data_IF_735038069556
#
_entry.id   IF_735038069556
#
_cell.length_a   1.000
_cell.length_b   1.000
_cell.length_c   1.000
_cell.angle_alpha   90.00
_cell.angle_beta   90.00
_cell.angle_gamma   90.00
#
_symmetry.space_group_name_H-M   'P 1'
#
loop_
_entity.id
_entity.type
_entity.pdbx_description
1 polymer ?
#
# COMPACT_ATOMS: atom_id res chain seq x y z
N UNK A 1 -19.86 -4.70 23.76
CA UNK A 1 -20.85 -5.01 23.11
C UNK A 1 -20.33 -6.73 22.56
N UNK A 2 -20.99 -7.75 23.12
CA UNK A 2 -20.78 -9.09 23.13
C UNK A 2 -21.05 -9.20 21.41
N UNK A 3 -20.71 -10.90 20.77
CA UNK A 3 -21.41 -11.48 19.86
C UNK A 3 -22.68 -11.53 20.00
N UNK A 4 -23.14 -12.64 21.51
CA UNK A 4 -24.02 -12.79 21.01
C UNK A 4 -25.27 -11.79 21.53
N UNK A 5 -25.01 -10.46 21.93
CA UNK A 5 -26.21 -9.56 21.74
C UNK A 5 -26.26 -9.16 20.26
N UNK A 6 -25.12 -9.21 19.64
CA UNK A 6 -25.52 -9.01 18.23
C UNK A 6 -26.31 -9.64 17.09
N UNK A 7 -26.18 -11.12 17.88
CA UNK A 7 -27.25 -12.51 17.45
C UNK A 7 -28.22 -12.15 17.37
N UNK A 8 -28.69 -11.79 19.09
CA UNK A 8 -29.86 -11.30 19.27
C UNK A 8 -30.89 -10.20 18.70
N UNK A 9 -29.87 -9.03 18.38
CA UNK A 9 -30.40 -7.94 17.60
C UNK A 9 -30.34 -8.29 16.32
N UNK A 10 -30.04 -9.18 15.96
CA UNK A 10 -30.37 -9.92 14.43
C UNK A 10 -31.30 -10.45 14.34
N UNK A 11 -31.74 -11.39 15.72
CA UNK A 11 -33.35 -11.95 15.60
C UNK A 11 -34.15 -10.93 15.70
N UNK A 12 -34.36 -10.45 16.91
CA UNK A 12 -35.26 -9.40 16.65
C UNK A 12 -35.44 -8.19 15.47
N UNK A 13 -34.56 -7.77 14.61
CA UNK A 13 -34.51 -7.45 13.76
C UNK A 13 -35.68 -8.17 12.41
N UNK A 14 -34.80 -9.68 12.36
CA UNK A 14 -35.98 -10.85 11.71
C UNK A 14 -37.11 -10.62 11.91
N UNK A 15 -37.33 -11.02 13.17
CA UNK A 15 -39.14 -11.17 13.83
C UNK A 15 -39.89 -9.44 13.32
N UNK A 16 -39.14 -8.73 13.53
CA UNK A 16 -39.71 -7.22 13.39
C UNK A 16 -40.18 -7.07 11.72
N UNK A 17 -39.39 -7.69 10.77
CA UNK A 17 -39.51 -7.45 9.41
C UNK A 17 -40.30 -8.48 9.01
N UNK A 18 -40.33 -9.32 9.78
CA UNK A 18 -41.44 -10.54 9.25
C UNK A 18 -43.00 -10.24 9.94
N UNK A 19 -43.32 -9.43 11.09
CA UNK A 19 -43.98 -9.07 11.34
C UNK A 19 -44.55 -7.91 10.81
N UNK A 20 -43.82 -7.37 9.88
CA UNK A 20 -44.24 -5.56 8.97
C UNK A 20 -44.52 -6.45 7.56
N UNK A 21 -43.84 -7.45 7.49
CA UNK A 21 -43.94 -8.01 6.03
C UNK A 21 -43.02 -7.46 4.92
N UNK A 22 -42.11 -7.10 5.51
CA UNK A 22 -40.37 -6.32 5.16
C UNK A 22 -39.87 -7.49 4.24
N UNK A 23 -39.16 -7.45 3.36
CA UNK A 23 -38.17 -8.26 2.51
C UNK A 23 -37.05 -7.77 3.53
N UNK A 24 -35.85 -9.08 3.90
CA UNK A 24 -34.75 -8.71 4.32
C UNK A 24 -33.77 -9.02 2.94
N UNK A 25 -32.28 -7.72 2.89
CA UNK A 25 -31.78 -7.95 1.99
C UNK A 25 -30.71 -8.35 2.40
N UNK A 26 -29.70 -9.42 2.23
CA UNK A 26 -28.10 -9.50 2.66
C UNK A 26 -27.48 -9.22 2.66
N UNK A 27 -27.26 -7.48 2.79
CA UNK A 27 -26.43 -6.35 2.55
C UNK A 27 -26.26 -5.38 3.34
N UNK A 28 -25.22 -4.67 3.30
CA UNK A 28 -25.17 -3.26 3.76
C UNK A 28 -25.30 -2.21 2.59
N UNK A 29 -26.45 -1.09 2.88
CA UNK A 29 -26.45 -0.13 1.71
C UNK A 29 -24.61 0.59 2.09
N UNK A 30 -24.04 0.90 1.15
CA UNK A 30 -22.94 1.56 0.62
C UNK A 30 -23.56 3.20 0.23
N UNK A 31 -23.64 3.97 0.75
CA UNK A 31 -23.56 4.82 0.37
C UNK A 31 -22.99 6.52 0.39
N UNK A 32 -22.07 6.88 -0.15
CA UNK A 32 -21.48 7.78 0.15
C UNK A 32 -22.28 9.59 -0.47
N UNK A 33 -23.04 8.66 -0.90
CA UNK A 33 -24.15 9.76 -1.44
C UNK A 33 -25.48 10.19 -1.46
N UNK A 34 -25.72 9.38 -0.58
CA UNK A 34 -27.13 9.59 0.13
C UNK A 34 -27.13 10.44 1.65
N UNK A 35 -27.77 11.06 1.99
CA UNK A 35 -27.71 11.66 3.84
C UNK A 35 -28.33 10.21 4.62
N UNK A 36 -27.53 9.97 5.77
CA UNK A 36 -27.77 8.85 6.43
C UNK A 36 -27.86 9.39 8.00
N UNK A 37 -28.18 8.47 8.69
CA UNK A 37 -28.30 9.00 9.82
C UNK A 37 -27.96 7.57 10.42
N UNK A 38 -27.25 7.54 11.77
CA UNK A 38 -27.43 6.29 11.94
C UNK A 38 -27.38 6.35 13.46
N UNK A 39 -28.03 5.25 14.01
CA UNK A 39 -29.19 5.09 14.75
C UNK A 39 -28.65 3.49 16.21
N UNK A 40 -28.83 3.66 17.00
CA UNK A 40 -28.38 2.23 17.95
C UNK A 40 -28.88 1.34 17.33
N UNK A 41 -28.41 0.04 17.64
CA UNK A 41 -28.50 -1.20 17.01
C UNK A 41 -29.98 -2.15 17.71
N UNK A 42 -29.83 -1.81 18.64
CA UNK A 42 -31.11 -2.09 20.02
C UNK A 42 -32.16 -1.15 19.40
N UNK A 43 -32.47 -0.09 18.79
CA UNK A 43 -33.61 0.55 18.31
C UNK A 43 -34.30 0.04 17.04
N UNK A 44 -33.50 -0.56 16.58
CA UNK A 44 -33.90 -0.61 14.65
C UNK A 44 -35.25 -1.53 14.88
N UNK A 45 -35.25 -2.68 15.31
CA UNK A 45 -36.85 -3.29 15.32
C UNK A 45 -37.98 -2.46 15.55
N UNK A 46 -37.47 -1.23 16.74
CA UNK A 46 -38.49 -0.47 16.70
C UNK A 46 -38.86 0.35 16.12
N UNK A 47 -37.99 0.63 15.15
CA UNK A 47 -37.38 1.56 13.99
C UNK A 47 -38.63 0.71 12.55
N UNK A 48 -38.51 -0.82 12.30
CA UNK A 48 -39.06 -0.90 11.73
C UNK A 48 -40.45 -1.52 11.28
N UNK A 49 -40.97 -1.42 12.90
CA UNK A 49 -42.34 -1.76 13.14
C UNK A 49 -42.83 -0.08 13.03
N UNK A 50 -41.98 0.66 13.30
CA UNK A 50 -43.12 2.02 12.89
C UNK A 50 -42.83 2.30 11.27
N UNK A 51 -41.98 2.31 10.77
CA UNK A 51 -41.77 2.32 8.91
C UNK A 51 -42.09 1.67 8.53
N UNK A 52 -42.51 0.46 8.97
CA UNK A 52 -42.72 -0.81 8.37
C UNK A 52 -42.54 -0.68 6.57
N UNK A 53 -40.88 -0.92 6.46
CA UNK A 53 -40.26 -0.31 4.87
C UNK A 53 -40.45 -2.00 4.35
N UNK A 54 -40.79 -1.56 3.34
CA UNK A 54 -40.59 -2.80 1.97
C UNK A 54 -39.47 -3.61 2.23
N UNK A 55 -38.43 -2.99 2.23
CA UNK A 55 -36.85 -3.72 2.15
C UNK A 55 -36.16 -2.86 3.80
N UNK A 56 -35.27 -4.21 3.93
CA UNK A 56 -34.15 -3.78 5.13
C UNK A 56 -33.04 -4.47 4.89
N UNK A 57 -32.08 -4.19 5.03
CA UNK A 57 -30.72 -4.46 4.45
C UNK A 57 -30.61 -4.92 5.70
N UNK A 58 -29.85 -6.17 5.55
CA UNK A 58 -29.00 -6.47 7.16
C UNK A 58 -28.17 -7.59 6.68
N UNK A 59 -26.82 -7.72 7.21
CA UNK A 59 -26.03 -8.50 6.90
C UNK A 59 -24.97 -8.51 8.12
N UNK A 60 -24.97 -9.86 8.73
CA UNK A 60 -24.38 -10.71 9.58
C UNK A 60 -22.68 -11.14 9.14
N UNK A 61 -21.68 -10.95 9.68
CA UNK A 61 -20.72 -11.39 9.02
C UNK A 61 -20.22 -12.57 10.13
N UNK A 62 -20.00 -13.59 10.03
CA UNK A 62 -19.02 -14.76 10.96
C UNK A 62 -17.30 -14.71 10.77
N UNK A 63 -16.76 -14.69 11.85
CA UNK A 63 -15.88 -14.71 11.98
C UNK A 63 -15.23 -15.88 11.93
N UNK A 64 -13.99 -16.14 10.93
CA UNK A 64 -12.68 -16.52 10.88
C UNK A 64 -11.74 -16.21 10.93
N UNK A 65 -10.88 -16.66 12.17
CA UNK A 65 -9.32 -16.16 11.80
C UNK A 65 -8.15 -16.23 10.95
N UNK A 66 -8.35 -16.93 9.89
CA UNK A 66 -7.89 -17.14 8.81
C UNK A 66 -8.49 -16.82 8.03
N UNK A 67 -9.86 -16.77 7.50
CA UNK A 67 -10.20 -15.42 6.23
C UNK A 67 -10.05 -14.48 6.80
N UNK A 68 -10.31 -13.88 7.64
CA UNK A 68 -10.80 -12.24 8.41
C UNK A 68 -9.39 -11.77 8.00
N UNK A 69 -7.95 -12.94 8.89
CA UNK A 69 -6.46 -12.16 8.24
C UNK A 69 -6.25 -11.38 7.21
N UNK A 70 -6.77 -13.04 6.48
CA UNK A 70 -5.88 -13.00 5.18
C UNK A 70 -6.79 -11.40 4.44
N UNK A 71 -8.15 -11.76 4.59
CA UNK A 71 -8.62 -9.99 3.84
C UNK A 71 -7.90 -8.87 4.60
N UNK A 72 -8.33 -8.98 5.83
CA UNK A 72 -7.24 -7.85 6.42
C UNK A 72 -5.93 -7.50 5.62
N UNK A 73 -4.88 -8.09 5.08
CA UNK A 73 -3.92 -8.28 4.74
C UNK A 73 -3.98 -8.12 3.42
N UNK A 74 -5.36 -8.32 2.54
CA UNK A 74 -5.36 -8.30 0.87
C UNK A 74 -4.75 -9.36 0.54
N UNK A 75 -4.45 -10.94 1.42
CA UNK A 75 -4.11 -12.08 0.58
C UNK A 75 -4.79 -12.91 0.60
N UNK A 76 -4.36 -14.22 0.00
CA UNK A 76 -5.05 -15.31 -0.13
C UNK A 76 -4.96 -16.28 1.29
N UNK A 77 -5.42 -17.26 2.27
CA UNK A 77 -5.14 -18.17 3.18
C UNK A 77 -4.16 -18.50 3.36
N UNK A 78 -3.95 -18.93 1.74
CA UNK A 78 -2.28 -20.19 1.59
C UNK A 78 -1.14 -19.11 1.37
N UNK A 79 -1.60 -17.81 1.39
CA UNK A 79 -0.21 -16.84 1.43
C UNK A 79 0.05 -16.65 2.95
N UNK A 80 -0.68 -16.51 3.97
CA UNK A 80 0.07 -16.84 4.51
C UNK A 80 0.82 -16.85 5.78
N UNK A 81 1.73 -16.06 6.18
CA UNK A 81 2.73 -16.15 6.33
C UNK A 81 3.02 -16.51 7.82
N UNK A 82 4.35 -16.94 8.18
CA UNK A 82 4.21 -17.76 9.93
C UNK A 82 3.93 -17.23 11.22
N UNK A 83 3.81 -15.72 10.97
CA UNK A 83 3.62 -14.64 11.98
C UNK A 83 1.78 -14.47 11.65
N UNK A 84 1.57 -14.04 10.34
CA UNK A 84 -0.11 -14.11 10.11
C UNK A 84 -0.47 -14.98 10.95
N UNK A 85 -0.26 -16.14 10.26
CA UNK A 85 -0.85 -17.41 11.06
C UNK A 85 -0.94 -17.73 12.22
N UNK A 86 0.59 -17.06 13.34
CA UNK A 86 -0.04 -17.11 14.90
C UNK A 86 -1.04 -16.18 14.95
N UNK A 87 -1.25 -14.95 14.29
CA UNK A 87 -2.14 -13.80 14.54
C UNK A 87 -3.52 -14.47 14.21
N UNK A 88 -3.98 -15.33 13.46
CA UNK A 88 -4.92 -16.20 13.18
C UNK A 88 -5.13 -17.02 14.19
N UNK A 89 -4.24 -18.07 14.53
CA UNK A 89 -4.74 -18.69 15.25
C UNK A 89 -4.99 -18.27 17.16
N UNK A 90 -4.32 -16.70 17.34
CA UNK A 90 -4.48 -16.17 18.80
C UNK A 90 -5.87 -16.00 18.59
N UNK A 91 -6.80 -15.76 17.41
CA UNK A 91 -7.98 -15.08 17.24
C UNK A 91 -8.64 -16.27 16.96
N UNK A 92 -8.64 -17.43 16.90
CA UNK A 92 -9.36 -18.87 16.46
C UNK A 92 -10.31 -19.31 17.87
N UNK A 93 -9.98 -18.30 18.77
CA UNK A 93 -11.21 -18.61 19.81
C UNK A 93 -12.58 -17.84 19.42
N UNK A 94 -12.76 -17.28 18.38
CA UNK A 94 -13.83 -16.24 18.25
C UNK A 94 -14.36 -17.14 16.69
N UNK A 95 -13.97 -18.43 16.26
CA UNK A 95 -14.15 -18.50 14.93
C UNK A 95 -15.62 -18.95 15.12
N UNK A 96 -16.50 -18.50 14.06
CA UNK A 96 -18.01 -18.53 14.31
C UNK A 96 -18.71 -17.53 15.44
N UNK A 97 -18.23 -16.89 15.82
CA UNK A 97 -19.07 -16.05 16.30
C UNK A 97 -19.19 -14.45 15.51
N UNK A 98 -20.33 -13.73 15.47
CA UNK A 98 -20.77 -12.90 15.21
C UNK A 98 -19.86 -11.73 14.97
N UNK A 99 -18.80 -11.07 13.84
CA UNK A 99 -17.70 -9.88 14.15
C UNK A 99 -18.30 -9.11 13.48
N UNK A 100 -19.50 -9.01 12.80
CA UNK A 100 -20.33 -7.55 12.64
C UNK A 100 -21.93 -7.60 12.37
N UNK A 101 -22.61 -6.91 12.65
CA UNK A 101 -23.48 -6.87 12.19
C UNK A 101 -24.20 -5.27 11.59
N UNK A 102 -24.35 -5.71 10.16
CA UNK A 102 -24.84 -4.41 9.54
C UNK A 102 -26.41 -4.31 9.86
N UNK A 103 -26.76 -3.22 9.89
CA UNK A 103 -28.91 -3.35 9.57
C UNK A 103 -28.47 -1.71 8.95
N UNK A 104 -29.92 -1.62 7.85
CA UNK A 104 -30.21 -0.42 7.42
C UNK A 104 -31.51 -0.61 6.49
N UNK A 105 -32.37 0.69 6.83
CA UNK A 105 -33.30 0.90 5.97
C UNK A 105 -33.46 2.30 5.10
N UNK A 106 -34.04 2.27 4.23
CA UNK A 106 -33.81 3.42 3.16
C UNK A 106 -35.69 3.85 3.79
N UNK A 107 -35.85 4.76 3.86
CA UNK A 107 -36.91 5.82 4.82
C UNK A 107 -37.26 7.54 4.10
N UNK A 108 -37.95 7.65 3.25
CA UNK A 108 -38.14 9.15 2.29
C UNK A 108 -36.72 9.59 1.68
N UNK A 109 -35.73 8.50 1.22
CA UNK A 109 -34.65 9.24 0.79
C UNK A 109 -33.70 9.01 1.70
N UNK A 110 -33.87 8.89 2.85
CA UNK A 110 -32.96 8.75 3.76
C UNK A 110 -32.34 7.32 4.17
N UNK A 111 -31.11 7.05 4.25
CA UNK A 111 -30.44 5.78 5.06
C UNK A 111 -30.38 5.85 6.63
N UNK A 112 -31.14 5.28 6.92
CA UNK A 112 -31.32 5.12 8.48
C UNK A 112 -29.87 3.23 8.65
N UNK A 113 -28.81 3.59 8.86
CA UNK A 113 -28.14 2.50 8.84
C UNK A 113 -27.46 2.45 10.24
N UNK A 114 -26.99 1.38 10.72
CA UNK A 114 -25.92 0.82 12.05
C UNK A 114 -25.14 -0.29 11.46
N UNK A 115 -23.44 0.08 11.76
CA UNK A 115 -22.29 -0.75 11.81
C UNK A 115 -22.15 -0.98 13.18
N UNK A 116 -22.28 -2.54 13.77
CA UNK A 116 -22.28 -2.77 15.21
C UNK A 116 -20.90 -3.75 15.19
N UNK A 117 -20.19 -3.33 15.69
CA UNK A 117 -19.13 -4.84 16.33
C UNK A 117 -18.88 -5.17 17.54
N UNK A 118 -18.69 -6.21 17.89
CA UNK A 118 -18.10 -6.54 19.04
C UNK A 118 -16.83 -5.86 19.55
N UNK A 119 -16.59 -5.68 20.96
CA UNK A 119 -15.54 -4.94 21.96
C UNK A 119 -13.95 -5.69 21.06
N UNK A 120 -14.08 -7.22 21.39
CA UNK A 120 -13.03 -8.16 20.59
C UNK A 120 -12.83 -7.77 19.25
N UNK A 121 -13.32 -8.07 18.66
CA UNK A 121 -13.13 -7.59 16.91
C UNK A 121 -12.78 -6.08 16.05
N UNK A 122 -13.03 -5.30 17.54
CA UNK A 122 -12.50 -4.02 17.30
C UNK A 122 -10.48 -4.02 17.38
N UNK A 123 -10.29 -5.09 18.65
CA UNK A 123 -9.03 -5.32 18.92
C UNK A 123 -8.58 -6.24 17.76
N UNK A 124 -8.94 -6.94 17.36
CA UNK A 124 -8.16 -7.86 16.23
C UNK A 124 -8.16 -6.81 15.03
N UNK A 125 -9.08 -5.99 14.88
CA UNK A 125 -9.05 -4.88 13.46
C UNK A 125 -7.85 -3.61 13.87
N UNK A 126 -7.62 -3.46 14.90
CA UNK A 126 -6.26 -2.90 15.58
C UNK A 126 -5.16 -3.57 14.93
N UNK A 127 -4.89 -5.17 15.64
CA UNK A 127 -3.88 -5.70 15.58
C UNK A 127 -3.94 -6.00 13.94
N UNK A 128 -5.00 -6.30 13.57
CA UNK A 128 -4.14 -6.69 12.00
C UNK A 128 -3.31 -5.23 11.25
N UNK A 129 -4.19 -4.15 11.46
CA UNK A 129 -3.27 -2.83 10.86
C UNK A 129 -2.00 -2.76 11.30
N UNK A 130 -1.60 -3.15 12.33
CA UNK A 130 0.02 -2.94 12.72
C UNK A 130 0.55 -4.07 11.75
N UNK A 131 -0.02 -5.18 11.29
CA UNK A 131 0.58 -5.89 10.26
C UNK A 131 0.51 -6.09 9.34
N UNK A 132 -0.45 -5.18 8.59
CA UNK A 132 -0.51 -4.55 7.19
C UNK A 132 0.16 -3.20 6.72
N UNK A 133 0.65 -2.66 7.97
CA UNK A 133 1.75 -1.55 8.19
C UNK A 133 3.25 -2.32 7.73
N UNK A 134 3.29 -2.93 8.79
CA UNK A 134 4.92 -3.81 8.69
C UNK A 134 4.84 -4.75 6.82
N UNK A 135 3.95 -5.17 6.47
CA UNK A 135 3.73 -5.87 5.39
C UNK A 135 3.85 -4.57 3.92
N UNK A 136 3.04 -3.71 4.08
CA UNK A 136 3.20 -2.24 3.42
C UNK A 136 4.90 -1.83 3.30
N UNK A 137 4.86 -1.48 4.48
CA UNK A 137 6.77 -1.03 4.74
C UNK A 137 7.68 -1.94 3.96
N UNK A 138 7.61 -3.29 4.21
CA UNK A 138 8.32 -4.70 3.44
C UNK A 138 8.64 -3.94 1.93
N UNK A 139 7.27 -4.31 1.57
CA UNK A 139 7.23 -4.16 0.01
C UNK A 139 7.83 -2.91 -0.26
N UNK A 140 7.47 -1.66 0.04
CA UNK A 140 8.12 -0.47 -0.37
C UNK A 140 9.49 -0.22 0.15
N UNK A 141 10.13 -1.44 1.27
CA UNK A 141 11.73 -1.28 1.66
C UNK A 141 12.32 -2.22 0.22
N UNK A 142 11.53 -3.26 -0.27
CA UNK A 142 11.94 -4.44 -1.01
C UNK A 142 12.37 -3.00 -2.67
N UNK A 143 11.01 -2.54 -2.96
CA UNK A 143 11.28 -2.28 -3.72
C UNK A 143 11.97 -0.76 -3.93
N UNK A 144 12.26 0.00 -3.18
CA UNK A 144 13.23 0.44 -3.18
C UNK A 144 14.76 0.28 -3.22
N UNK A 145 15.16 -1.23 -1.86
CA UNK A 145 16.33 -1.78 -2.61
C UNK A 145 16.56 -1.79 -4.13
N UNK A 146 15.48 -2.50 -4.31
CA UNK A 146 15.73 -2.44 -6.24
C UNK A 146 15.79 -1.94 -7.12
N UNK A 147 15.01 -0.57 -6.92
CA UNK A 147 15.90 0.69 -7.84
C UNK A 147 16.79 1.44 -7.17
N UNK A 148 17.54 0.80 -6.04
CA UNK A 148 19.11 1.19 -5.86
C UNK A 148 19.56 0.24 -6.85
N UNK A 149 19.79 -0.73 -6.28
CA UNK A 149 20.48 -1.89 -7.12
C UNK A 149 20.58 -1.98 -9.07
N UNK A 150 19.34 -1.34 -9.26
CA UNK A 150 18.88 -1.20 -10.63
C UNK A 150 20.05 -0.13 -11.00
N UNK A 151 19.77 1.20 -10.00
CA UNK A 151 20.64 2.27 -10.30
C UNK A 151 22.31 2.20 -10.56
N UNK A 152 22.03 1.33 -9.42
CA UNK A 152 23.54 1.38 -9.30
C UNK A 152 24.29 0.45 -10.49
N UNK A 153 23.61 -0.41 -10.72
CA UNK A 153 23.96 -1.49 -12.23
C UNK A 153 23.84 -0.54 -13.40
N UNK A 154 23.65 0.03 -13.71
CA UNK A 154 23.42 1.35 -14.82
C UNK A 154 24.27 2.07 -14.57
N UNK A 155 24.70 2.51 -13.59
CA UNK A 155 25.60 3.32 -12.96
C UNK A 155 27.07 2.64 -13.68
N UNK A 156 27.41 1.50 -12.88
CA UNK A 156 28.43 0.36 -13.47
C UNK A 156 28.90 0.27 -15.13
N UNK A 157 27.28 -0.02 -15.67
CA UNK A 157 27.66 -0.37 -16.91
C UNK A 157 28.19 0.85 -17.64
N UNK A 158 27.61 2.20 -17.29
CA UNK A 158 27.71 3.49 -17.95
C UNK A 158 29.50 3.39 -17.86
N UNK A 159 29.69 3.40 -16.33
CA UNK A 159 30.98 3.25 -15.81
C UNK A 159 31.94 2.46 -17.31
N UNK A 160 31.63 1.74 -17.39
CA UNK A 160 32.51 0.38 -18.38
C UNK A 160 32.21 0.91 -20.00
N UNK A 161 31.19 1.57 -20.15
CA UNK A 161 31.34 1.62 -21.31
C UNK A 161 31.82 3.30 -21.74
N UNK A 162 31.57 3.96 -20.83
CA UNK A 162 32.43 5.40 -21.00
C UNK A 162 34.05 5.28 -20.55
N UNK A 163 34.74 4.25 -20.17
CA UNK A 163 35.84 4.27 -19.40
C UNK A 163 36.78 4.64 -20.87
N UNK A 164 36.41 3.39 -22.13
CA UNK A 164 37.47 3.77 -23.24
C UNK A 164 37.52 5.37 -23.61
N UNK A 165 36.71 6.12 -23.52
CA UNK A 165 36.46 7.17 -23.77
C UNK A 165 37.65 7.69 -22.86
N UNK A 166 37.12 7.80 -21.67
CA UNK A 166 37.89 8.62 -20.75
C UNK A 166 39.53 8.40 -20.77
N UNK A 167 39.61 6.92 -21.33
CA UNK A 167 40.96 7.05 -20.89
C UNK A 167 41.87 7.20 -22.01
N UNK A 168 41.23 7.82 -23.42
CA UNK A 168 41.34 8.29 -24.35
C UNK A 168 41.97 10.03 -24.16
N UNK A 169 40.71 10.58 -23.31
CA UNK A 169 40.42 12.03 -22.84
C UNK A 169 41.50 12.38 -22.55
N UNK A 170 42.32 11.23 -21.57
CA UNK A 170 43.30 11.68 -20.65
C UNK A 170 44.55 11.42 -21.30
N UNK A 171 44.86 10.64 -21.94
CA UNK A 171 45.76 10.70 -23.06
C UNK A 171 45.80 11.84 -23.98
N UNK A 172 45.26 12.19 -24.27
CA UNK A 172 44.90 13.37 -25.52
C UNK A 172 45.81 14.72 -24.95
N UNK A 173 47.09 15.24 -25.36
CA UNK A 173 47.83 16.46 -24.46
C UNK A 173 46.79 17.59 -24.89
N UNK A 174 45.90 17.95 -26.01
CA UNK A 174 45.14 18.73 -26.01
C UNK A 174 43.96 18.79 -25.12
N UNK A 175 44.19 17.62 -24.35
CA UNK A 175 42.83 17.98 -23.34
C UNK A 175 43.44 18.30 -21.69
N UNK A 176 44.72 18.15 -21.50
CA UNK A 176 45.62 18.16 -20.70
C UNK A 176 46.24 19.69 -20.49
N UNK A 177 46.18 20.14 -21.61
CA UNK A 177 46.56 21.72 -21.83
C UNK A 177 46.37 22.89 -20.85
N UNK A 178 47.66 23.51 -20.21
CA UNK A 178 47.40 24.28 -19.44
C UNK A 178 46.44 25.33 -19.69
N UNK A 179 45.73 25.88 -18.38
CA UNK A 179 44.46 27.02 -18.59
C UNK A 179 43.53 26.27 -19.64
N UNK A 180 43.11 25.18 -19.73
CA UNK A 180 42.11 24.83 -20.54
C UNK A 180 40.89 24.99 -19.77
N UNK A 181 39.58 25.81 -20.58
CA UNK A 181 38.29 25.29 -19.89
C UNK A 181 37.51 24.32 -20.36
N UNK A 182 36.32 24.16 -19.18
CA UNK A 182 35.39 23.33 -19.07
C UNK A 182 34.83 22.68 -20.82
N UNK A 183 34.72 23.68 -21.10
CA UNK A 183 33.83 24.28 -22.21
C UNK A 183 34.56 23.53 -23.83
N UNK A 184 35.65 24.12 -23.75
CA UNK A 184 37.33 23.03 -24.80
C UNK A 184 37.38 21.99 -24.27
N UNK A 185 37.05 21.67 -23.13
CA UNK A 185 37.36 20.06 -22.77
C UNK A 185 36.25 19.17 -23.42
N UNK A 186 34.89 19.83 -23.32
CA UNK A 186 33.61 19.37 -23.80
C UNK A 186 33.57 19.19 -25.45
N UNK A 187 34.27 20.20 -25.30
CA UNK A 187 34.31 20.50 -27.80
C UNK A 187 34.91 19.51 -27.96
N UNK A 188 36.12 19.57 -27.27
CA UNK A 188 36.94 18.19 -27.45
C UNK A 188 36.55 17.02 -27.54
N UNK A 189 35.99 16.47 -26.39
CA UNK A 189 35.56 15.09 -26.58
C UNK A 189 34.22 14.97 -27.42
N UNK A 190 33.58 15.79 -27.91
CA UNK A 190 32.63 16.48 -28.97
C UNK A 190 33.10 15.44 -30.47
N UNK A 191 34.42 16.45 -30.52
CA UNK A 191 34.92 16.24 -31.86
C UNK A 191 35.60 14.76 -32.17
N UNK A 192 36.30 14.50 -30.69
CA UNK A 192 37.37 12.81 -31.05
C UNK A 192 35.91 11.69 -30.71
N UNK A 193 34.76 11.66 -30.68
CA UNK A 193 33.93 11.10 -30.35
C UNK A 193 32.84 11.58 -30.71
N UNK A 194 32.59 11.26 -31.99
CA UNK A 194 31.15 12.49 -32.79
C UNK A 194 29.86 11.35 -32.38
N UNK A 195 30.05 9.97 -32.37
CA UNK A 195 28.95 9.15 -32.34
C UNK A 195 28.39 8.95 -30.55
N UNK A 196 28.92 9.89 -29.59
CA UNK A 196 29.13 9.94 -28.21
C UNK A 196 27.57 11.29 -28.13
N UNK A 197 26.67 10.97 -27.32
CA UNK A 197 25.34 11.90 -27.09
C UNK A 197 25.77 12.69 -26.20
N UNK A 198 25.58 14.09 -26.19
CA UNK A 198 26.39 15.27 -25.26
C UNK A 198 26.23 15.13 -23.75
N UNK A 199 25.33 14.18 -23.52
CA UNK A 199 24.87 14.37 -22.12
C UNK A 199 26.45 12.94 -22.17
N UNK A 200 26.40 11.77 -22.11
CA UNK A 200 27.26 11.01 -22.00
C UNK A 200 28.74 12.00 -22.60
N UNK A 201 29.29 12.36 -23.61
CA UNK A 201 30.09 13.76 -23.72
C UNK A 201 30.99 14.20 -22.20
N UNK A 202 29.67 14.91 -21.63
CA UNK A 202 29.86 15.65 -20.35
C UNK A 202 30.55 14.72 -19.10
N UNK A 203 29.60 13.46 -19.58
CA UNK A 203 29.90 12.88 -18.21
C UNK A 203 31.44 11.97 -17.93
N UNK A 204 32.04 11.48 -19.49
CA UNK A 204 32.82 11.24 -19.99
C UNK A 204 33.97 12.44 -19.64
N UNK A 205 33.57 13.62 -20.48
CA UNK A 205 34.85 14.52 -19.67
C UNK A 205 34.74 15.15 -18.23
N UNK A 206 33.93 14.94 -16.97
CA UNK A 206 33.62 15.20 -15.52
C UNK A 206 34.79 13.63 -14.58
N UNK A 207 34.87 13.02 -15.79
CA UNK A 207 35.10 11.75 -15.32
C UNK A 207 36.66 11.39 -15.83
N UNK A 208 37.32 12.12 -16.36
CA UNK A 208 38.62 12.16 -17.20
C UNK A 208 38.98 13.54 -16.63
N UNK A 209 38.63 14.42 -16.26
CA UNK A 209 39.11 15.29 -15.19
C UNK A 209 39.38 15.05 -13.41
N UNK A 210 38.35 14.14 -13.20
CA UNK A 210 38.71 13.67 -11.64
C UNK A 210 39.93 12.84 -11.56
N UNK A 211 40.06 12.13 -12.76
CA UNK A 211 41.20 11.27 -13.07
C UNK A 211 42.39 11.85 -13.23
N UNK A 212 42.03 13.34 -13.88
CA UNK A 212 43.59 13.50 -13.81
C UNK A 212 43.53 14.75 -12.55
N UNK A 213 42.94 15.10 -11.59
CA UNK A 213 43.22 15.54 -10.73
C UNK A 213 43.86 14.50 -10.04
N UNK A 214 43.60 13.08 -9.50
CA UNK A 214 43.99 12.02 -8.77
C UNK A 214 45.15 11.45 -9.08
N UNK A 215 45.50 11.80 -10.46
CA UNK A 215 47.11 11.77 -11.03
C UNK A 215 47.63 12.47 -10.46
N UNK A 216 47.95 13.55 -10.95
CA UNK A 216 48.37 14.72 -10.22
C UNK A 216 48.73 15.10 -8.62
N UNK A 217 47.29 14.95 -7.61
CA UNK A 217 47.74 15.13 -6.37
C UNK A 217 48.26 13.34 -5.91
N UNK A 218 47.89 12.13 -6.47
CA UNK A 218 48.66 11.15 -5.80
C UNK A 218 50.35 10.69 -6.31
N UNK A 219 50.89 12.38 -7.02
CA UNK A 219 52.15 11.99 -7.60
C UNK A 219 53.21 13.22 -6.42
N UNK A 220 52.21 13.61 -5.63
CA UNK A 220 53.03 14.78 -4.76
C UNK A 220 53.49 14.56 -3.57
N UNK A 221 54.11 12.78 -3.44
CA UNK A 221 55.01 12.18 -2.43
C UNK A 221 55.84 12.16 -2.63
N UNK A 222 57.00 12.80 -3.24
CA UNK A 222 58.12 12.89 -2.83
C UNK A 222 59.03 14.30 -2.30
#
# INVERSE_FOLDING_TARGET
MESAELDEIADNVRAAAESCGSMILETVPLHDALPSVVIDAERFPALIEHLKPRLVYMMLTKFDGREDVAAALDVEEEELERDEKKLADKWAKHNGQTSCLGVGVMHDGIVHAVIDKPDWFEEFEEETEVFRLARHDAINGAFARQQEDERARREAEEKKRLEPVVKKLVADPRFNASKISAAKRLALAETIFPELDKTSAKKAVDRAVNELWLLESGGRSE
#
